data_IF_076723975064
#
_entry.id   IF_076723975064
#
_cell.length_a   1.000
_cell.length_b   1.000
_cell.length_c   1.000
_cell.angle_alpha   90.00
_cell.angle_beta   90.00
_cell.angle_gamma   90.00
#
_symmetry.space_group_name_H-M   'P 1'
#
loop_
_entity.id
_entity.type
_entity.pdbx_description
1 polymer ?
#
# COMPACT_ATOMS: atom_id res chain seq x y z
N UNK A 1 55.23 45.30 21.47
CA UNK A 1 55.74 45.26 20.20
C UNK A 1 55.92 44.00 19.68
N UNK A 2 55.11 43.62 19.22
CA UNK A 2 54.67 42.56 18.18
C UNK A 2 54.15 42.10 17.01
N UNK A 3 55.18 41.71 15.83
CA UNK A 3 54.74 41.79 14.63
C UNK A 3 53.14 40.57 14.67
N UNK A 4 52.16 40.48 13.64
CA UNK A 4 51.27 39.94 13.26
C UNK A 4 51.85 38.76 12.02
N UNK A 5 51.95 37.57 12.16
CA UNK A 5 52.41 36.76 10.75
C UNK A 5 50.84 37.11 9.74
N UNK A 6 52.08 37.25 8.27
CA UNK A 6 51.41 36.79 7.05
C UNK A 6 50.72 35.79 7.21
N UNK A 7 49.14 36.26 6.42
CA UNK A 7 48.09 35.52 5.83
C UNK A 7 48.89 34.38 4.39
N UNK A 8 48.18 33.80 4.39
CA UNK A 8 48.80 32.67 3.10
C UNK A 8 47.63 32.62 2.43
N UNK A 9 47.18 33.35 1.48
CA UNK A 9 46.68 33.21 0.07
C UNK A 9 46.93 31.67 -0.30
N UNK A 10 45.38 30.65 -0.50
CA UNK A 10 46.02 29.41 -1.63
C UNK A 10 45.45 29.87 -2.95
N UNK A 11 46.87 29.40 -4.22
CA UNK A 11 46.60 29.60 -5.08
C UNK A 11 45.41 29.17 -5.87
N UNK A 12 45.25 30.00 -7.12
CA UNK A 12 44.22 29.68 -7.93
C UNK A 12 44.94 28.83 -8.82
N UNK A 13 43.99 27.78 -9.09
CA UNK A 13 43.96 26.40 -9.92
C UNK A 13 43.82 27.00 -11.51
N UNK A 14 44.76 26.30 -12.22
CA UNK A 14 44.73 26.68 -14.10
C UNK A 14 43.33 25.83 -14.50
N UNK A 15 42.85 26.36 -15.47
CA UNK A 15 41.73 25.97 -16.17
C UNK A 15 42.20 24.94 -16.67
N UNK A 16 41.65 23.52 -16.50
CA UNK A 16 41.47 22.88 -17.63
C UNK A 16 40.82 22.89 -19.02
N UNK A 17 41.75 22.05 -19.57
CA UNK A 17 41.78 22.03 -21.56
C UNK A 17 40.48 22.06 -22.18
N UNK A 18 40.10 22.82 -22.82
CA UNK A 18 39.38 22.07 -23.87
C UNK A 18 39.50 20.92 -24.89
N UNK A 19 39.21 19.58 -24.36
CA UNK A 19 39.37 18.42 -25.08
C UNK A 19 38.19 18.21 -26.38
N UNK A 20 38.43 17.71 -27.70
CA UNK A 20 37.96 17.77 -29.05
C UNK A 20 37.12 16.71 -28.72
N UNK A 21 36.00 16.82 -29.37
CA UNK A 21 34.93 16.14 -29.45
C UNK A 21 35.02 14.87 -31.16
N UNK A 22 35.58 14.13 -30.45
CA UNK A 22 35.70 12.64 -31.38
C UNK A 22 34.74 12.01 -31.75
N UNK A 23 34.12 12.46 -32.98
CA UNK A 23 33.29 11.71 -34.26
C UNK A 23 33.55 10.30 -34.02
N UNK A 24 32.86 9.55 -33.39
CA UNK A 24 32.43 8.26 -33.95
C UNK A 24 31.55 7.94 -34.47
N UNK A 25 32.57 7.60 -35.70
CA UNK A 25 31.71 7.14 -36.94
C UNK A 25 30.27 5.80 -36.73
N UNK A 26 29.39 6.01 -36.62
CA UNK A 26 28.21 4.70 -36.81
C UNK A 26 28.45 3.63 -37.91
N UNK A 27 28.96 2.98 -37.84
CA UNK A 27 28.57 2.33 -39.18
C UNK A 27 27.35 1.75 -39.73
N UNK A 28 26.89 2.21 -40.81
CA UNK A 28 25.56 1.88 -41.34
C UNK A 28 25.63 0.42 -41.96
N UNK A 29 25.27 -0.52 -41.40
CA UNK A 29 25.21 -2.27 -42.38
C UNK A 29 24.10 -1.75 -42.97
N UNK A 30 24.05 -2.17 -44.31
CA UNK A 30 23.31 -2.50 -45.86
C UNK A 30 22.18 -3.73 -45.07
N UNK A 31 21.24 -3.58 -44.70
CA UNK A 31 19.73 -4.63 -45.13
C UNK A 31 19.61 -4.56 -46.37
N UNK A 32 20.10 -5.92 -46.72
CA UNK A 32 19.28 -6.53 -48.21
C UNK A 32 17.31 -5.98 -48.04
N UNK A 33 16.83 -5.55 -48.74
CA UNK A 33 15.19 -4.90 -49.27
C UNK A 33 14.74 -6.60 -49.46
N UNK A 34 13.48 -7.23 -48.85
CA UNK A 34 13.13 -8.16 -49.04
C UNK A 34 11.74 -7.43 -49.49
N UNK A 35 11.42 -8.04 -50.75
CA UNK A 35 10.24 -7.74 -51.64
C UNK A 35 8.94 -8.18 -50.92
N UNK A 36 8.09 -7.58 -50.52
CA UNK A 36 6.46 -8.07 -49.73
C UNK A 36 5.88 -8.44 -51.08
N UNK A 37 5.12 -9.82 -50.88
CA UNK A 37 4.08 -9.88 -51.77
C UNK A 37 2.85 -9.08 -51.90
N UNK A 38 2.00 -8.94 -52.70
CA UNK A 38 0.62 -8.18 -52.58
C UNK A 38 -0.31 -8.89 -50.93
N UNK A 39 -0.74 -7.79 -50.49
CA UNK A 39 -1.66 -7.96 -49.34
C UNK A 39 -2.76 -8.22 -49.77
N UNK A 40 -3.30 -9.53 -49.23
CA UNK A 40 -4.55 -9.93 -49.44
C UNK A 40 -6.38 -9.28 -48.73
N UNK A 41 -7.11 -9.08 -48.64
CA UNK A 41 -8.06 -8.30 -47.74
C UNK A 41 -8.02 -8.65 -46.65
N UNK A 42 -7.98 -8.50 -45.38
CA UNK A 42 -8.33 -8.99 -44.42
C UNK A 42 -9.93 -8.60 -44.04
N UNK A 43 -10.07 -10.05 -44.15
CA UNK A 43 -12.05 -10.11 -43.67
C UNK A 43 -11.50 -10.04 -42.30
N UNK A 44 -12.47 -8.76 -41.59
CA UNK A 44 -13.05 -8.31 -40.34
C UNK A 44 -13.25 -9.48 -39.53
N UNK A 45 -13.05 -10.35 -38.86
CA UNK A 45 -13.74 -11.14 -37.76
C UNK A 45 -13.42 -10.62 -36.71
N UNK A 46 -14.43 -10.14 -36.36
CA UNK A 46 -15.20 -10.01 -35.11
C UNK A 46 -14.71 -10.45 -33.69
N UNK A 47 -13.91 -9.98 -32.84
CA UNK A 47 -13.33 -10.88 -32.21
C UNK A 47 -14.30 -11.02 -30.60
N UNK A 48 -15.79 -11.33 -31.19
CA UNK A 48 -16.46 -11.77 -29.59
C UNK A 48 -15.67 -11.76 -28.27
N UNK A 49 -15.71 -10.44 -27.64
CA UNK A 49 -15.19 -10.86 -26.34
C UNK A 49 -16.07 -11.44 -25.63
N UNK A 50 -15.78 -12.47 -24.61
CA UNK A 50 -16.35 -13.89 -24.42
C UNK A 50 -17.30 -12.58 -23.11
N UNK A 51 -18.30 -12.95 -22.94
CA UNK A 51 -18.99 -12.37 -21.45
C UNK A 51 -18.41 -12.81 -20.77
N UNK A 52 -18.59 -11.26 -19.63
CA UNK A 52 -18.20 -11.80 -18.14
C UNK A 52 -18.24 -12.95 -17.49
N UNK A 53 -17.42 -14.02 -17.35
CA UNK A 53 -18.02 -15.23 -16.41
C UNK A 53 -18.91 -14.55 -15.14
N UNK A 54 -19.66 -15.74 -14.66
CA UNK A 54 -20.62 -14.98 -13.30
C UNK A 54 -20.01 -14.38 -12.19
N UNK A 55 -20.43 -13.22 -11.95
CA UNK A 55 -19.51 -12.35 -10.36
C UNK A 55 -19.45 -13.34 -9.54
N UNK A 56 -18.35 -13.57 -9.15
CA UNK A 56 -18.69 -13.94 -7.84
C UNK A 56 -19.33 -13.53 -7.01
N UNK A 57 -20.43 -14.11 -5.86
CA UNK A 57 -21.15 -13.59 -5.31
C UNK A 57 -20.07 -12.46 -4.21
N UNK A 58 -20.41 -10.65 -4.46
CA UNK A 58 -19.59 -10.18 -3.64
C UNK A 58 -20.29 -10.09 -2.60
N UNK A 59 -19.47 -11.22 -1.48
CA UNK A 59 -19.77 -10.64 0.18
C UNK A 59 -20.09 -9.10 0.65
N UNK A 60 -20.47 -8.91 1.85
CA UNK A 60 -21.07 -7.93 2.27
C UNK A 60 -19.49 -7.32 2.93
N UNK A 61 -19.46 -6.12 3.17
CA UNK A 61 -18.47 -5.77 3.87
C UNK A 61 -18.58 -6.23 5.09
N UNK A 62 -17.13 -5.88 5.68
CA UNK A 62 -16.88 -6.22 7.40
C UNK A 62 -17.88 -5.89 7.88
N UNK A 63 -17.96 -4.72 8.00
CA UNK A 63 -18.35 -3.64 9.13
C UNK A 63 -20.05 -3.40 8.53
N UNK A 64 -20.80 -4.20 7.35
CA UNK A 64 -22.52 -4.57 7.55
C UNK A 64 -22.28 -5.63 8.84
N UNK A 65 -23.93 -5.00 9.26
CA UNK A 65 -24.18 -5.65 10.53
C UNK A 65 -24.36 -7.19 10.13
N UNK A 66 -23.83 -8.24 11.27
CA UNK A 66 -23.25 -10.06 11.43
C UNK A 66 -22.53 -10.05 10.83
N UNK A 67 -21.75 -9.19 9.94
CA UNK A 67 -21.06 -10.18 8.92
C UNK A 67 -19.22 -10.37 9.91
N UNK A 68 -19.37 -10.02 10.54
CA UNK A 68 -18.32 -10.32 11.72
C UNK A 68 -18.28 -11.60 12.52
N UNK A 69 -19.78 -11.74 12.80
CA UNK A 69 -20.35 -12.49 13.26
C UNK A 69 -20.64 -14.02 12.39
N UNK A 70 -20.77 -13.82 11.40
CA UNK A 70 -20.61 -14.70 10.13
C UNK A 70 -19.41 -15.27 9.69
N UNK A 71 -18.47 -14.53 9.65
CA UNK A 71 -16.85 -14.69 9.58
C UNK A 71 -16.37 -15.24 10.60
N UNK A 72 -16.58 -15.29 12.15
CA UNK A 72 -16.07 -15.68 13.26
C UNK A 72 -16.80 -17.27 13.01
N UNK A 73 -18.20 -17.16 13.08
CA UNK A 73 -18.91 -19.15 12.90
C UNK A 73 -18.17 -19.94 11.88
N UNK A 74 -17.85 -18.94 10.54
CA UNK A 74 -17.19 -20.24 9.81
C UNK A 74 -15.83 -20.65 9.77
N UNK A 75 -15.27 -19.50 10.79
CA UNK A 75 -13.73 -19.61 10.74
C UNK A 75 -13.36 -20.98 11.95
N UNK A 76 -14.13 -20.49 12.75
CA UNK A 76 -14.35 -21.29 14.17
C UNK A 76 -14.73 -23.03 13.44
N UNK A 77 -15.27 -23.02 11.91
CA UNK A 77 -16.28 -24.26 12.36
C UNK A 77 -14.71 -24.65 11.13
N UNK A 78 -13.89 -23.90 10.37
CA UNK A 78 -13.33 -24.41 9.25
C UNK A 78 -11.60 -24.54 9.72
N UNK A 79 -11.34 -23.89 10.74
CA UNK A 79 -9.83 -24.35 11.22
C UNK A 79 -10.17 -24.44 12.69
N UNK A 80 -10.01 -25.71 13.29
CA UNK A 80 -9.99 -25.39 14.94
C UNK A 80 -8.74 -24.61 15.78
N UNK A 81 -7.69 -25.10 15.10
CA UNK A 81 -6.43 -24.13 15.57
C UNK A 81 -6.79 -22.40 15.55
N UNK A 82 -7.47 -22.30 14.21
CA UNK A 82 -7.49 -20.45 14.48
C UNK A 82 -9.22 -20.33 15.48
N UNK A 83 -9.66 -21.47 15.10
CA UNK A 83 -11.17 -21.43 16.61
C UNK A 83 -10.71 -21.12 17.86
N UNK A 84 -9.09 -21.79 18.43
CA UNK A 84 -8.88 -21.50 19.58
C UNK A 84 -8.24 -20.19 19.99
N UNK A 85 -7.87 -19.64 18.52
CA UNK A 85 -7.32 -18.44 18.53
C UNK A 85 -8.02 -17.03 19.19
N UNK A 86 -9.35 -17.50 18.01
CA UNK A 86 -10.44 -17.02 18.09
C UNK A 86 -11.21 -16.94 20.05
N UNK A 87 -11.22 -18.25 20.20
CA UNK A 87 -11.66 -18.13 21.62
C UNK A 87 -10.99 -17.24 22.32
N UNK A 88 -9.60 -17.11 22.58
CA UNK A 88 -9.30 -16.81 23.21
C UNK A 88 -8.86 -14.40 22.85
N UNK A 89 -9.51 -14.25 21.95
CA UNK A 89 -8.85 -12.78 21.70
C UNK A 89 -10.06 -12.21 21.06
N UNK A 90 -10.58 -11.37 21.44
CA UNK A 90 -11.47 -10.33 21.07
C UNK A 90 -12.37 -10.04 20.24
N UNK A 91 -13.40 -10.27 18.90
CA UNK A 91 -13.56 -9.68 18.21
C UNK A 91 -13.19 -8.80 17.47
N UNK A 92 -12.80 -8.87 16.35
CA UNK A 92 -12.54 -7.28 15.29
C UNK A 92 -13.79 -6.50 15.22
N UNK A 93 -13.35 -5.15 15.74
CA UNK A 93 -14.26 -3.84 15.34
C UNK A 93 -14.29 -3.08 13.82
N UNK A 94 -14.55 -3.60 13.10
CA UNK A 94 -14.68 -2.89 11.77
C UNK A 94 -15.99 -1.85 11.98
N UNK A 95 -15.61 -1.04 12.33
CA UNK A 95 -16.47 -0.09 12.42
C UNK A 95 -17.66 0.69 11.47
N UNK A 96 -18.99 0.70 11.21
CA UNK A 96 -19.48 1.11 10.45
C UNK A 96 -19.90 2.78 10.13
N UNK A 97 -18.63 3.09 10.53
CA UNK A 97 -18.56 4.55 10.36
C UNK A 97 -18.86 5.06 8.75
N UNK A 98 -18.87 6.33 8.51
CA UNK A 98 -18.85 6.11 7.52
C UNK A 98 -17.37 6.43 6.74
N UNK A 99 -17.21 5.33 5.88
CA UNK A 99 -15.79 4.92 4.87
C UNK A 99 -15.37 6.31 4.83
N UNK A 100 -14.17 6.96 4.94
CA UNK A 100 -13.37 7.78 4.48
C UNK A 100 -13.61 7.50 3.25
N UNK A 101 -13.72 8.59 2.02
CA UNK A 101 -13.44 8.34 0.16
C UNK A 101 -12.58 7.38 0.02
N UNK A 102 -12.44 6.73 -1.11
CA UNK A 102 -11.02 6.32 -1.08
C UNK A 102 -10.09 7.23 -1.02
N UNK A 103 -9.69 8.28 -2.03
CA UNK A 103 -9.01 8.96 -2.06
C UNK A 103 -7.94 9.50 -0.69
N UNK A 104 -9.39 9.81 0.25
CA UNK A 104 -8.98 10.78 1.46
C UNK A 104 -7.90 9.32 2.36
N UNK A 105 -8.96 7.94 2.42
CA UNK A 105 -8.67 6.84 2.95
C UNK A 105 -6.83 6.66 2.55
N UNK A 106 -6.69 6.64 1.24
CA UNK A 106 -5.13 6.55 0.68
C UNK A 106 -4.64 7.59 1.08
N UNK A 107 -4.72 8.56 0.98
CA UNK A 107 -3.71 9.87 1.42
C UNK A 107 -3.38 9.60 2.46
N UNK A 108 -4.21 9.25 3.92
CA UNK A 108 -4.21 9.14 5.20
C UNK A 108 -2.96 8.17 5.39
N UNK A 109 -3.29 7.24 4.40
CA UNK A 109 -2.49 6.01 4.44
C UNK A 109 -0.49 5.89 4.45
N UNK A 110 -0.72 7.10 2.76
CA UNK A 110 0.64 7.42 2.96
C UNK A 110 1.44 8.25 4.08
N UNK A 111 0.37 9.17 4.55
CA UNK A 111 0.67 9.86 6.19
C UNK A 111 1.13 9.29 6.91
N UNK A 112 0.72 7.89 7.06
CA UNK A 112 0.65 7.02 8.47
C UNK A 112 1.95 6.20 8.23
N UNK A 113 2.83 6.10 7.20
CA UNK A 113 3.68 4.80 6.47
C UNK A 113 4.73 5.26 7.62
N UNK A 114 5.27 4.81 8.50
CA UNK A 114 6.72 4.31 8.64
C UNK A 114 6.71 5.27 9.85
N UNK A 115 5.82 6.00 10.85
CA UNK A 115 5.37 6.05 11.78
C UNK A 115 5.14 5.50 13.18
N UNK A 116 4.71 5.82 14.50
CA UNK A 116 4.48 5.34 15.48
C UNK A 116 3.04 6.28 15.31
N UNK A 117 1.77 5.58 15.75
CA UNK A 117 0.44 6.10 15.93
C UNK A 117 0.58 7.45 16.21
N UNK A 118 0.81 7.80 17.44
CA UNK A 118 0.70 9.40 17.78
C UNK A 118 1.52 10.08 17.04
N UNK A 119 2.67 10.05 16.54
CA UNK A 119 3.32 10.88 15.66
C UNK A 119 2.39 10.79 14.09
N UNK A 120 2.33 9.72 13.56
CA UNK A 120 1.28 9.67 12.55
C UNK A 120 -0.19 10.61 12.63
N UNK A 121 -0.83 10.12 13.82
CA UNK A 121 -2.29 11.20 14.44
C UNK A 121 -1.31 12.67 14.50
N UNK A 122 -0.63 13.10 15.45
CA UNK A 122 -0.23 14.92 15.06
C UNK A 122 -0.16 15.54 13.59
N UNK A 123 0.71 14.51 12.92
CA UNK A 123 0.73 14.93 11.24
C UNK A 123 -0.37 15.01 10.97
N UNK A 124 -1.16 13.98 11.28
CA UNK A 124 -2.53 13.94 10.51
C UNK A 124 -3.57 15.28 10.22
N UNK A 125 -3.44 15.68 12.02
CA UNK A 125 -4.26 16.70 12.58
C UNK A 125 -3.77 17.82 12.00
N UNK A 126 -2.08 18.54 12.19
CA UNK A 126 -1.71 19.48 11.66
C UNK A 126 -2.33 19.26 9.74
N UNK A 127 -2.04 18.04 8.98
CA UNK A 127 -2.64 18.53 7.38
C UNK A 127 -3.67 18.53 7.39
N UNK A 128 -4.50 18.38 7.93
CA UNK A 128 -5.58 18.52 8.63
C UNK A 128 -6.62 19.81 8.45
N UNK A 129 -5.30 20.66 9.66
CA UNK A 129 -5.79 22.19 9.47
C UNK A 129 -5.18 22.99 8.44
N UNK A 130 -4.27 22.35 8.03
CA UNK A 130 -3.48 22.92 6.53
C UNK A 130 -4.22 22.75 5.38
N UNK A 131 -5.35 22.59 5.08
CA UNK A 131 -6.25 22.59 4.09
C UNK A 131 -7.30 23.96 3.77
N UNK A 132 -6.96 24.21 2.69
CA UNK A 132 -7.54 25.53 2.55
C UNK A 132 -9.56 25.56 2.69
N UNK A 133 -9.51 26.66 3.27
CA UNK A 133 -11.35 26.68 4.19
C UNK A 133 -11.92 26.60 2.74
N UNK A 134 -11.57 26.74 1.97
CA UNK A 134 -12.52 26.65 0.56
C UNK A 134 -13.12 25.23 0.31
N UNK A 135 -12.64 24.39 0.99
CA UNK A 135 -12.61 22.83 0.97
C UNK A 135 -13.13 22.20 2.34
N UNK A 136 -13.88 22.80 3.49
CA UNK A 136 -14.98 23.02 4.34
C UNK A 136 -14.70 21.16 4.36
N UNK A 137 -14.19 20.66 5.67
CA UNK A 137 -14.37 19.30 6.28
C UNK A 137 -13.69 18.12 5.00
N UNK A 138 -13.58 18.51 4.19
CA UNK A 138 -13.11 17.06 3.13
C UNK A 138 -11.88 17.26 2.54
N UNK A 139 -11.02 15.98 2.98
CA UNK A 139 -9.98 15.85 1.90
C UNK A 139 -10.11 15.50 0.48
N UNK A 140 -9.91 16.51 -0.44
CA UNK A 140 -9.89 16.08 -1.63
C UNK A 140 -8.64 16.37 -2.77
N UNK A 141 -8.68 15.50 -3.80
CA UNK A 141 -7.56 16.10 -4.76
C UNK A 141 -7.38 17.06 -5.01
N UNK A 142 -7.81 18.56 -5.21
CA UNK A 142 -8.11 19.34 -5.38
C UNK A 142 -7.25 20.55 -4.37
N UNK A 143 -7.60 19.85 -2.66
CA UNK A 143 -7.33 20.46 -1.92
C UNK A 143 -5.85 19.94 -1.45
N UNK A 144 -5.67 18.59 -1.90
CA UNK A 144 -3.97 18.45 -1.70
C UNK A 144 -3.35 18.96 -2.84
N UNK A 145 -3.37 19.08 -3.90
CA UNK A 145 -3.16 19.90 -5.13
C UNK A 145 -2.65 21.10 -4.58
N UNK A 146 -3.81 22.26 -4.13
CA UNK A 146 -3.47 23.48 -3.70
C UNK A 146 -2.43 23.53 -2.60
N UNK A 147 -1.58 22.26 -1.98
CA UNK A 147 -1.01 22.75 -1.16
C UNK A 147 0.81 22.83 -1.52
N UNK A 148 1.46 23.17 -1.21
CA UNK A 148 3.17 23.42 -1.93
C UNK A 148 4.17 22.35 -1.03
N UNK A 149 4.37 21.87 -1.73
CA UNK A 149 5.43 20.93 -0.79
C UNK A 149 6.24 21.18 0.56
N UNK A 150 6.23 22.67 0.39
CA UNK A 150 7.13 23.70 1.49
C UNK A 150 6.08 23.50 2.57
N UNK A 151 4.59 23.41 2.36
CA UNK A 151 3.95 23.46 3.17
C UNK A 151 3.64 22.21 4.35
N UNK A 152 3.35 21.21 3.67
CA UNK A 152 4.02 20.08 4.16
C UNK A 152 4.51 19.72 4.98
N UNK A 153 5.73 19.80 4.41
CA UNK A 153 6.93 19.85 4.98
C UNK A 153 7.01 20.24 6.47
N UNK A 154 6.15 21.26 7.12
CA UNK A 154 6.61 22.75 7.98
C UNK A 154 5.70 22.04 8.66
N UNK A 155 4.69 20.54 8.78
CA UNK A 155 3.73 19.72 9.67
C UNK A 155 4.50 18.43 9.70
N UNK A 156 5.61 18.54 9.07
CA UNK A 156 6.11 16.94 9.58
C UNK A 156 6.32 15.87 8.32
N UNK A 157 5.57 16.05 7.14
CA UNK A 157 5.42 15.31 6.12
C UNK A 157 6.93 15.23 5.21
N UNK A 158 7.45 14.04 5.00
CA UNK A 158 8.50 13.60 4.37
C UNK A 158 8.80 14.60 3.19
N UNK A 159 10.03 14.85 2.56
CA UNK A 159 9.39 15.15 1.03
C UNK A 159 9.23 14.03 0.19
N UNK A 160 9.27 12.77 0.52
CA UNK A 160 8.77 11.42 -0.50
C UNK A 160 7.70 11.46 -0.25
N UNK A 161 7.00 11.81 0.68
CA UNK A 161 5.55 11.70 1.12
C UNK A 161 4.58 12.87 0.45
N UNK A 162 5.27 13.82 0.96
CA UNK A 162 4.69 14.89 -0.23
C UNK A 162 4.56 14.06 -1.77
N UNK A 163 5.77 14.00 -2.52
CA UNK A 163 4.97 13.66 -3.53
C UNK A 163 4.44 12.35 -3.86
N UNK A 164 4.45 11.74 -3.14
CA UNK A 164 3.18 10.67 -3.36
C UNK A 164 1.71 10.81 -3.07
N UNK A 165 1.53 12.00 -1.89
CA UNK A 165 0.31 12.53 -1.72
C UNK A 165 -0.36 13.21 -3.16
N UNK A 166 0.76 14.28 -3.73
CA UNK A 166 0.64 15.30 -4.93
C UNK A 166 0.61 13.94 -6.34
N UNK A 167 0.97 12.81 -5.95
CA UNK A 167 0.84 11.66 -7.51
C UNK A 167 -0.20 10.83 -7.09
N UNK A 168 -0.90 10.72 -5.98
CA UNK A 168 -2.15 10.18 -5.76
C UNK A 168 -3.19 11.53 -6.40
N UNK A 169 -2.80 12.48 -6.00
CA UNK A 169 -3.68 13.81 -5.86
C UNK A 169 -3.85 13.97 -7.71
N UNK A 170 -3.02 13.73 -8.19
CA UNK A 170 -3.23 13.99 -9.60
C UNK A 170 -3.58 13.24 -10.62
N UNK A 171 -3.81 11.93 -10.39
CA UNK A 171 -4.25 10.72 -10.63
C UNK A 171 -5.82 10.68 -10.67
N UNK A 172 -6.11 11.39 -9.63
CA UNK A 172 -7.49 11.26 -8.95
C UNK A 172 -8.35 12.42 -9.62
N UNK A 173 -7.21 13.56 -10.03
CA UNK A 173 -7.65 14.94 -10.76
C UNK A 173 -8.13 14.78 -11.89
N UNK A 174 -6.97 13.91 -12.75
CA UNK A 174 -6.99 13.28 -14.14
C UNK A 174 -7.57 12.29 -14.16
N UNK A 175 -8.70 11.77 -13.03
CA UNK A 175 -9.84 10.71 -13.64
C UNK A 175 -9.35 9.33 -13.85
N UNK A 176 -8.39 8.84 -13.71
CA UNK A 176 -7.40 7.65 -13.93
C UNK A 176 -7.85 6.77 -13.08
N UNK A 177 -8.06 7.44 -11.53
CA UNK A 177 -8.92 6.75 -10.13
C UNK A 177 -10.02 7.82 -9.62
N UNK A 178 -11.17 7.33 -9.13
CA UNK A 178 -12.01 7.73 -8.46
C UNK A 178 -12.53 6.79 -7.71
N UNK A 179 -13.06 7.64 -6.29
CA UNK A 179 -13.46 7.35 -5.02
C UNK A 179 -14.54 5.72 -5.81
N UNK A 180 -15.66 6.02 -6.17
CA UNK A 180 -16.56 5.00 -7.01
C UNK A 180 -15.77 3.68 -8.20
N UNK A 181 -14.87 4.15 -8.84
CA UNK A 181 -14.06 2.98 -9.00
C UNK A 181 -13.41 2.49 -8.24
N UNK A 182 -12.94 3.02 -7.23
CA UNK A 182 -11.79 1.96 -6.75
C UNK A 182 -12.60 1.23 -5.38
N UNK A 183 -13.87 1.89 -5.17
CA UNK A 183 -14.75 1.31 -4.59
C UNK A 183 -15.37 -0.04 -4.72
N UNK A 184 -15.63 -0.11 -6.53
CA UNK A 184 -16.12 -1.10 -7.27
C UNK A 184 -14.94 -2.86 -7.72
N UNK A 185 -13.93 -2.07 -8.09
CA UNK A 185 -13.01 -2.83 -8.42
C UNK A 185 -12.57 -4.20 -7.35
N UNK A 186 -12.33 -5.05 -8.24
CA UNK A 186 -11.35 -6.79 -7.73
C UNK A 186 -10.51 -6.19 -7.48
N UNK A 187 -9.64 -7.20 -6.49
CA UNK A 187 -8.27 -7.32 -5.82
C UNK A 187 -7.15 -7.14 -6.58
N UNK A 188 -7.62 -7.62 -7.63
CA UNK A 188 -6.28 -7.84 -8.87
C UNK A 188 -6.53 -6.47 -9.74
N UNK A 189 -7.63 -5.59 -9.90
CA UNK A 189 -7.37 -4.52 -10.68
C UNK A 189 -7.28 -3.20 -9.39
N UNK A 190 -7.70 -3.71 -8.10
CA UNK A 190 -6.64 -2.34 -7.28
C UNK A 190 -5.26 -2.67 -7.37
N UNK A 191 -4.67 -3.62 -7.23
CA UNK A 191 -3.89 -4.14 -7.29
C UNK A 191 -2.71 -3.81 -8.27
N UNK A 192 -3.30 -3.77 -9.10
CA UNK A 192 -2.75 -3.10 -10.69
C UNK A 192 -2.60 -1.54 -11.09
N UNK A 193 -3.29 -0.84 -10.52
CA UNK A 193 -3.84 0.64 -10.61
C UNK A 193 -3.38 0.97 -9.50
N UNK A 194 -3.91 1.06 -8.13
CA UNK A 194 -2.97 1.36 -6.80
C UNK A 194 -1.48 1.46 -6.63
N UNK A 195 -0.91 0.54 -7.13
CA UNK A 195 0.45 0.19 -7.35
C UNK A 195 1.36 1.05 -8.41
N UNK A 196 0.97 1.65 -8.87
CA UNK A 196 1.13 2.88 -9.91
C UNK A 196 0.99 4.16 -9.42
N UNK A 197 0.70 4.19 -8.15
CA UNK A 197 1.15 5.52 -7.15
C UNK A 197 1.95 5.23 -6.20
N UNK A 198 2.88 6.54 -6.84
CA UNK A 198 3.89 6.73 -5.93
C UNK A 198 4.43 6.16 -4.65
N UNK A 199 4.98 5.44 -4.00
CA UNK A 199 5.17 5.13 -2.55
C UNK A 199 3.93 4.32 -1.82
N UNK A 200 3.07 3.52 -3.04
CA UNK A 200 1.98 2.88 -2.48
C UNK A 200 2.23 1.04 -3.25
N UNK A 201 2.64 0.29 -2.56
CA UNK A 201 2.92 -0.79 -2.79
C UNK A 201 1.92 -1.85 -2.26
N UNK A 202 1.76 -3.21 -3.05
CA UNK A 202 0.75 -4.06 -2.69
C UNK A 202 0.31 -4.60 -1.27
N UNK A 203 1.59 -4.12 -0.36
CA UNK A 203 1.11 -4.29 1.14
C UNK A 203 0.12 -2.96 1.27
N UNK A 204 0.36 -2.48 1.05
CA UNK A 204 -0.72 -0.48 1.47
C UNK A 204 -1.93 -1.12 0.51
N UNK A 205 -2.05 -1.49 -0.39
CA UNK A 205 -3.33 -2.12 -1.35
C UNK A 205 -3.96 -2.90 -0.71
N UNK A 206 -3.17 -3.95 -0.38
CA UNK A 206 -4.06 -4.88 1.06
C UNK A 206 -4.53 -4.57 2.36
N UNK A 207 -3.77 -3.46 2.76
CA UNK A 207 -4.18 -2.56 4.08
C UNK A 207 -5.80 -1.84 3.79
N UNK A 208 -5.63 -1.03 2.58
CA UNK A 208 -6.56 -0.50 2.16
C UNK A 208 -7.95 -1.27 1.75
N UNK A 209 -7.71 -1.98 0.91
CA UNK A 209 -8.73 -2.92 1.26
C UNK A 209 -9.46 -3.84 2.41
N UNK A 210 -8.63 -4.02 3.40
CA UNK A 210 -9.21 -4.91 4.54
C UNK A 210 -9.52 -3.60 5.34
N UNK A 211 -9.14 -2.47 5.39
CA UNK A 211 -9.28 -1.61 6.59
C UNK A 211 -10.18 -0.09 6.02
N UNK A 212 -9.70 -0.01 4.67
CA UNK A 212 -10.70 1.54 4.11
C UNK A 212 -11.76 0.12 3.50
N UNK A 213 -11.89 -0.28 2.44
CA UNK A 213 -13.46 -0.84 2.08
C UNK A 213 -13.50 -2.35 3.10
N UNK A 214 -13.38 -2.46 3.92
CA UNK A 214 -13.51 -3.61 4.75
C UNK A 214 -14.03 -5.01 3.98
N UNK A 215 -13.30 -5.33 3.20
CA UNK A 215 -12.87 -6.22 2.08
C UNK A 215 -13.23 -7.80 3.10
N UNK A 216 -13.78 -8.32 3.02
CA UNK A 216 -13.40 -10.03 3.61
C UNK A 216 -12.75 -10.54 3.67
N UNK A 217 -12.38 -10.94 2.22
CA UNK A 217 -11.68 -11.88 1.25
C UNK A 217 -10.59 -12.05 1.22
N UNK A 218 -9.22 -10.97 1.99
CA UNK A 218 -7.99 -10.50 1.76
C UNK A 218 -6.82 -10.92 2.27
N UNK A 219 -6.05 -11.99 1.67
CA UNK A 219 -4.88 -12.59 2.27
C UNK A 219 -3.75 -11.66 2.41
N UNK A 220 -2.97 -11.07 3.52
CA UNK A 220 -2.03 -10.25 2.57
C UNK A 220 -0.93 -11.09 3.37
N UNK A 221 -0.57 -11.55 2.11
CA UNK A 221 0.54 -12.46 1.90
C UNK A 221 1.69 -11.74 2.20
N UNK A 222 2.45 -10.72 1.93
CA UNK A 222 3.22 -10.04 1.70
C UNK A 222 3.61 -9.53 3.58
N UNK A 223 2.68 -9.47 4.12
CA UNK A 223 3.04 -9.47 5.54
C UNK A 223 3.48 -9.58 6.78
N UNK A 224 4.66 -9.33 6.91
CA UNK A 224 5.35 -10.11 7.81
C UNK A 224 4.98 -10.25 9.24
N UNK A 225 3.80 -9.49 10.04
CA UNK A 225 2.97 -9.75 10.81
C UNK A 225 2.20 -11.14 10.58
N UNK A 226 1.17 -11.30 9.57
CA UNK A 226 0.46 -12.09 9.22
C UNK A 226 1.07 -13.38 9.06
N UNK A 227 2.71 -13.29 8.58
CA UNK A 227 3.44 -14.55 7.77
C UNK A 227 4.04 -15.38 9.22
N UNK A 228 3.91 -14.52 10.00
CA UNK A 228 4.75 -14.80 11.47
C UNK A 228 3.20 -15.65 12.61
N UNK A 229 2.52 -14.99 12.47
CA UNK A 229 1.17 -14.99 12.77
C UNK A 229 0.60 -16.89 11.75
N UNK A 230 0.84 -16.82 11.37
CA UNK A 230 0.97 -18.46 10.42
C UNK A 230 1.79 -19.43 10.95
N UNK A 231 2.68 -19.08 10.43
CA UNK A 231 4.00 -19.66 11.34
C UNK A 231 3.73 -19.95 12.64
N UNK A 232 3.27 -19.49 13.10
CA UNK A 232 2.91 -19.89 14.73
C UNK A 232 1.68 -20.75 14.79
N UNK A 233 0.60 -20.55 14.01
CA UNK A 233 -0.52 -20.96 14.30
C UNK A 233 -0.82 -22.40 14.14
N UNK A 234 0.22 -22.81 12.99
CA UNK A 234 0.54 -23.54 12.56
C UNK A 234 1.85 -24.55 13.01
N UNK A 235 2.32 -24.26 13.39
CA UNK A 235 4.11 -24.49 14.52
C UNK A 235 4.78 -24.94 13.16
N UNK A 236 5.22 -24.08 11.94
CA UNK A 236 5.35 -24.11 10.75
C UNK A 236 7.39 -24.20 11.48
N UNK A 237 8.32 -24.70 11.10
CA UNK A 237 9.46 -25.02 11.10
C UNK A 237 9.91 -23.45 10.95
N UNK A 238 9.64 -22.92 9.68
CA UNK A 238 9.66 -22.20 9.26
C UNK A 238 8.87 -20.46 8.59
N UNK A 239 9.13 -19.46 7.97
CA UNK A 239 8.26 -18.85 7.77
C UNK A 239 7.56 -18.62 6.27
N UNK A 240 6.44 -19.12 6.50
CA UNK A 240 5.94 -19.26 5.30
C UNK A 240 6.16 -18.54 4.11
N UNK A 241 5.96 -18.64 2.89
CA UNK A 241 6.46 -17.84 2.10
C UNK A 241 4.92 -17.72 1.32
N UNK A 242 4.83 -16.49 0.70
CA UNK A 242 3.68 -16.06 -0.06
C UNK A 242 2.20 -16.84 -0.53
N UNK A 243 3.17 -17.98 -1.61
CA UNK A 243 3.12 -19.18 -1.78
C UNK A 243 2.25 -19.53 -1.45
N UNK A 244 3.08 -20.61 -0.05
CA UNK A 244 2.69 -21.85 0.67
C UNK A 244 1.15 -20.63 1.70
N UNK A 245 1.42 -19.68 2.01
CA UNK A 245 0.14 -18.64 2.77
C UNK A 245 -1.13 -18.91 2.05
N UNK A 246 -1.14 -18.73 0.48
CA UNK A 246 -2.29 -19.38 0.17
C UNK A 246 -3.56 -20.91 0.31
N UNK A 247 -2.27 -21.57 0.25
CA UNK A 247 -2.58 -23.04 0.51
C UNK A 247 -2.84 -23.13 2.11
N UNK A 248 -2.19 -22.87 2.58
CA UNK A 248 -2.42 -22.51 4.52
C UNK A 248 -3.66 -22.57 4.89
N UNK A 249 -4.02 -21.03 4.28
CA UNK A 249 -5.27 -20.39 4.52
C UNK A 249 -6.50 -20.35 3.63
N UNK A 250 -6.44 -21.29 2.91
CA UNK A 250 -7.57 -21.21 1.67
C UNK A 250 -8.88 -21.89 1.98
N UNK A 251 -8.86 -22.52 3.34
CA UNK A 251 -10.16 -23.02 4.37
C UNK A 251 -10.47 -21.95 5.26
N UNK A 252 -9.51 -20.47 5.27
CA UNK A 252 -10.56 -19.52 5.36
C UNK A 252 -11.25 -18.26 4.55
N UNK A 253 -11.27 -19.01 3.81
CA UNK A 253 -12.47 -18.31 2.64
C UNK A 253 -13.73 -18.94 2.92
N UNK A 254 -14.76 -17.58 2.96
CA UNK A 254 -14.14 -16.11 2.49
C UNK A 254 -14.60 -15.67 3.52
N UNK A 255 -13.33 -15.46 4.42
CA UNK A 255 -13.31 -14.29 4.93
C UNK A 255 -11.87 -14.22 5.65
N UNK A 256 -11.13 -14.37 4.94
CA UNK A 256 -9.17 -14.21 4.60
C UNK A 256 -8.80 -13.16 5.68
N UNK A 257 -9.67 -11.93 5.36
CA UNK A 257 -8.92 -10.48 6.37
C UNK A 257 -9.18 -10.99 7.65
N UNK A 258 -10.68 -11.75 8.11
CA UNK A 258 -10.95 -11.64 9.55
C UNK A 258 -9.64 -12.86 10.20
N UNK A 259 -9.39 -13.60 9.36
CA UNK A 259 -8.26 -14.60 10.20
C UNK A 259 -6.62 -14.42 9.94
N UNK A 260 -6.46 -13.30 9.28
CA UNK A 260 -5.22 -12.36 9.19
C UNK A 260 -5.00 -11.64 10.44
N UNK A 261 -5.97 -10.79 10.60
CA UNK A 261 -6.51 -9.88 11.60
C UNK A 261 -5.91 -10.80 13.22
N UNK A 262 -6.82 -11.63 13.45
CA UNK A 262 -6.36 -13.19 14.33
C UNK A 262 -4.72 -13.15 13.85
N UNK A 263 -4.30 -13.34 12.84
CA UNK A 263 -2.28 -13.19 12.61
C UNK A 263 -2.04 -11.92 13.76
N UNK A 264 -2.15 -10.88 13.58
CA UNK A 264 -1.99 -9.89 14.04
C UNK A 264 -1.64 -9.52 15.69
N UNK A 265 -3.28 -10.10 16.18
CA UNK A 265 -3.46 -10.15 17.45
C UNK A 265 -2.69 -11.49 18.51
N UNK A 266 -2.60 -12.49 17.94
CA UNK A 266 -1.52 -13.68 17.85
C UNK A 266 -0.33 -13.47 17.98
N UNK A 267 0.22 -12.46 17.82
CA UNK A 267 1.52 -12.14 17.83
C UNK A 267 1.89 -11.24 18.47
N UNK A 268 1.10 -10.09 18.93
CA UNK A 268 0.45 -8.89 20.04
C UNK A 268 0.68 -9.73 21.43
N UNK A 269 -0.11 -10.92 21.56
CA UNK A 269 -0.44 -11.31 22.55
C UNK A 269 0.92 -12.00 23.19
N UNK A 270 1.71 -12.73 21.78
CA UNK A 270 3.11 -13.10 22.50
C UNK A 270 3.93 -12.49 22.97
N UNK A 271 4.04 -11.34 22.05
CA UNK A 271 5.51 -10.19 22.26
C UNK A 271 4.77 -9.20 23.90
N UNK A 272 3.61 -9.71 24.36
CA UNK A 272 3.59 -8.71 25.66
C UNK A 272 3.50 -10.19 26.98
N UNK A 273 3.19 -11.20 26.24
CA UNK A 273 4.06 -12.60 27.30
C UNK A 273 5.59 -12.36 27.89
N UNK A 274 6.17 -12.08 26.02
CA UNK A 274 7.94 -12.59 26.22
C UNK A 274 8.47 -10.70 27.55
N UNK A 275 7.55 -9.88 27.03
CA UNK A 275 8.57 -9.35 28.16
C UNK A 275 7.84 -8.57 29.09
N UNK A 276 7.27 -9.59 29.77
CA UNK A 276 6.63 -10.01 31.00
C UNK A 276 7.80 -10.77 32.17
N UNK A 277 7.94 -11.65 30.93
CA UNK A 277 8.56 -12.79 31.21
C UNK A 277 10.35 -12.15 31.76
N UNK A 278 10.82 -11.54 30.58
CA UNK A 278 12.37 -10.94 30.60
C UNK A 278 11.91 -9.54 32.02
N UNK A 279 11.02 -8.87 31.99
CA UNK A 279 10.68 -8.36 33.53
C UNK A 279 10.95 -8.40 34.96
N UNK A 280 10.41 -10.34 34.85
CA UNK A 280 10.42 -10.62 36.46
C UNK A 280 11.95 -11.75 36.23
N UNK A 281 12.71 -11.62 35.34
CA UNK A 281 13.97 -12.62 35.42
C UNK A 281 15.13 -11.02 35.96
N UNK A 282 14.89 -10.20 35.43
CA UNK A 282 15.53 -8.93 36.16
C UNK A 282 14.94 -8.40 37.16
N UNK A 283 14.43 -8.81 38.14
CA UNK A 283 14.31 -7.75 39.65
C UNK A 283 14.48 -9.39 40.40
#
# INVERSE_FOLDING_TARGET
MGRPARSRSPAAAPPPAATELRSTKISFRSRKIVKTPPSKPLSLSTTTVPPPGPLSPVLPALSSPGEIAAALRHLQAADPLLSAVIASTEAPAFAASPSLPAFHSLARSILYQQLATSAADAIYARFLALLPSAFSAAVTPAAVLALAAADLRTIGVSGRKASYLHDLATRFAAGELSDSAVATMDESALLAELTKVKGVGEWTVHMFMIFSLHRPDVLPCGDLGVRKGVQELYKLKALPKPEEMAALCERWRPYRSVGAWYMWRLMESKGAASKKKKGNASS
#
